data_IF_896797694095
#
_entry.id   IF_896797694095
#
_cell.length_a   1.000
_cell.length_b   1.000
_cell.length_c   1.000
_cell.angle_alpha   90.00
_cell.angle_beta   90.00
_cell.angle_gamma   90.00
#
_symmetry.space_group_name_H-M   'P 1'
#
loop_
_entity.id
_entity.type
_entity.pdbx_description
1 polymer ?
#
# COMPACT_ATOMS: atom_id res chain seq x y z
N UNK A 1 77.33 22.04 -60.86
CA UNK A 1 75.63 21.01 -61.22
C UNK A 1 74.85 22.42 -59.76
N UNK A 2 74.15 23.01 -60.03
CA UNK A 2 73.35 23.67 -60.94
C UNK A 2 71.85 22.93 -60.67
N UNK A 3 70.79 23.23 -60.13
CA UNK A 3 69.49 24.63 -60.86
C UNK A 3 68.66 24.34 -59.65
N UNK A 4 67.93 25.24 -59.21
CA UNK A 4 66.69 25.98 -59.43
C UNK A 4 65.52 25.11 -59.56
N UNK A 5 63.94 25.39 -59.13
CA UNK A 5 63.98 26.73 -59.03
C UNK A 5 61.90 26.00 -58.69
N UNK A 6 61.16 26.57 -58.64
CA UNK A 6 59.34 26.93 -58.78
C UNK A 6 58.82 25.75 -58.68
N UNK A 7 57.72 25.53 -58.60
CA UNK A 7 56.47 26.95 -58.90
C UNK A 7 55.05 25.80 -58.29
N UNK A 8 54.03 26.92 -57.71
CA UNK A 8 52.63 26.92 -57.28
C UNK A 8 51.68 26.19 -58.87
N UNK A 9 51.17 25.13 -58.51
CA UNK A 9 50.35 25.25 -59.40
C UNK A 9 48.67 24.60 -58.20
N UNK A 10 47.77 25.27 -58.28
CA UNK A 10 46.00 24.90 -58.20
C UNK A 10 45.59 23.94 -59.25
N UNK A 11 45.69 23.01 -58.80
CA UNK A 11 44.12 22.55 -59.76
C UNK A 11 43.45 21.75 -58.93
N UNK A 12 42.17 21.78 -58.73
CA UNK A 12 40.94 21.46 -58.11
C UNK A 12 41.04 20.02 -58.89
N UNK A 13 40.41 18.78 -57.72
CA UNK A 13 40.00 17.75 -58.22
C UNK A 13 39.31 17.57 -56.50
N UNK A 14 38.14 18.31 -56.20
CA UNK A 14 37.04 17.49 -55.17
C UNK A 14 36.52 16.46 -55.78
N UNK A 15 37.15 15.24 -55.65
CA UNK A 15 35.94 14.20 -55.19
C UNK A 15 35.20 13.78 -54.77
N UNK A 16 34.01 14.43 -54.99
CA UNK A 16 32.69 14.23 -54.69
C UNK A 16 32.84 12.61 -53.77
N UNK A 17 33.46 12.37 -52.92
CA UNK A 17 33.09 10.81 -52.26
C UNK A 17 32.19 11.19 -51.44
N UNK A 18 31.01 10.78 -51.96
CA UNK A 18 29.83 10.95 -51.26
C UNK A 18 29.97 9.28 -50.84
N UNK A 19 30.53 9.18 -49.70
CA UNK A 19 30.77 8.14 -48.76
C UNK A 19 29.03 7.79 -48.63
N UNK A 20 28.42 6.83 -49.46
CA UNK A 20 27.68 6.32 -48.72
C UNK A 20 28.01 4.99 -47.93
N UNK A 21 27.33 5.45 -46.57
CA UNK A 21 27.87 4.57 -45.48
C UNK A 21 26.51 3.54 -45.58
N UNK A 22 27.38 2.27 -45.49
CA UNK A 22 26.67 1.27 -45.77
C UNK A 22 25.68 0.96 -44.23
N UNK A 23 24.61 1.29 -44.52
CA UNK A 23 23.26 0.85 -43.66
C UNK A 23 23.06 -0.38 -42.77
N UNK A 24 23.99 -0.76 -41.95
CA UNK A 24 24.07 -1.82 -40.98
C UNK A 24 22.67 -2.55 -41.00
N UNK A 25 21.83 -1.89 -41.17
CA UNK A 25 20.72 -2.54 -41.06
C UNK A 25 19.99 -3.56 -42.05
N UNK A 26 20.59 -2.95 -43.09
CA UNK A 26 19.73 -3.39 -44.81
C UNK A 26 20.08 -4.95 -44.35
N UNK A 27 20.86 -5.97 -44.05
CA UNK A 27 21.24 -7.36 -43.72
C UNK A 27 19.96 -7.61 -42.52
N UNK A 28 19.44 -6.46 -41.44
CA UNK A 28 18.44 -7.55 -40.57
C UNK A 28 16.73 -8.02 -41.06
N UNK A 29 16.76 -9.11 -40.47
CA UNK A 29 15.41 -9.28 -40.60
C UNK A 29 13.69 -8.54 -40.01
N UNK A 30 13.21 -8.08 -40.72
CA UNK A 30 11.89 -7.22 -40.90
C UNK A 30 10.95 -7.81 -39.47
N UNK A 31 10.74 -8.95 -39.35
CA UNK A 31 10.06 -9.53 -38.36
C UNK A 31 10.65 -10.00 -36.93
N UNK A 32 11.66 -10.44 -37.04
CA UNK A 32 12.20 -10.30 -35.43
C UNK A 32 12.74 -9.00 -35.34
N UNK A 33 12.72 -7.91 -36.04
CA UNK A 33 13.53 -6.94 -35.71
C UNK A 33 12.65 -5.76 -35.27
N UNK A 34 11.71 -5.70 -36.25
CA UNK A 34 10.38 -4.76 -36.24
C UNK A 34 9.19 -5.02 -36.03
N UNK A 35 8.38 -5.74 -36.84
CA UNK A 35 7.33 -6.48 -36.37
C UNK A 35 6.82 -6.97 -35.30
N UNK A 36 7.59 -8.18 -34.68
CA UNK A 36 7.67 -8.39 -33.68
C UNK A 36 7.82 -7.08 -32.55
N UNK A 37 9.03 -6.29 -32.48
CA UNK A 37 8.46 -5.54 -31.67
C UNK A 37 7.88 -4.50 -31.66
N UNK A 38 6.88 -4.18 -32.38
CA UNK A 38 5.68 -3.16 -32.91
C UNK A 38 4.85 -3.97 -32.33
N UNK A 39 4.32 -5.76 -32.07
CA UNK A 39 3.55 -6.26 -31.58
C UNK A 39 3.41 -6.08 -30.08
N UNK A 40 4.89 -6.23 -29.61
CA UNK A 40 5.17 -6.37 -27.88
C UNK A 40 4.99 -5.32 -27.35
N UNK A 41 5.35 -4.05 -27.97
CA UNK A 41 4.81 -2.81 -27.66
C UNK A 41 3.37 -1.99 -28.00
N UNK A 42 2.71 -2.99 -28.75
CA UNK A 42 1.12 -2.02 -28.71
C UNK A 42 0.15 -3.15 -29.34
N UNK A 43 0.43 -4.33 -29.29
CA UNK A 43 -0.24 -5.27 -29.41
C UNK A 43 -0.40 -6.53 -28.37
N UNK A 44 0.50 -6.81 -27.60
CA UNK A 44 0.47 -8.05 -26.60
C UNK A 44 -0.15 -7.80 -25.13
N UNK A 45 -0.46 -6.57 -24.92
CA UNK A 45 -1.18 -6.23 -23.28
C UNK A 45 -2.56 -7.05 -23.70
N UNK A 46 -3.28 -6.67 -24.81
CA UNK A 46 -4.76 -7.62 -25.45
C UNK A 46 -4.29 -9.06 -26.00
N UNK A 47 -3.65 -9.32 -26.51
CA UNK A 47 -3.27 -10.52 -27.48
C UNK A 47 -1.98 -11.12 -27.38
N UNK A 48 -0.93 -10.65 -25.90
CA UNK A 48 -0.51 -12.10 -25.94
C UNK A 48 -0.26 -13.33 -25.47
N UNK A 49 0.44 -13.83 -24.18
CA UNK A 49 0.41 -15.19 -23.33
C UNK A 49 -0.92 -14.74 -22.27
N UNK A 50 -1.03 -13.94 -21.91
CA UNK A 50 -1.90 -13.74 -20.33
C UNK A 50 -3.33 -13.11 -21.19
N UNK A 51 -3.47 -12.58 -21.98
CA UNK A 51 -4.62 -12.21 -22.57
C UNK A 51 -4.76 -12.67 -23.99
N UNK A 52 -5.58 -12.81 -24.61
CA UNK A 52 -6.32 -13.49 -26.28
C UNK A 52 -7.51 -13.14 -26.59
N UNK A 53 -7.73 -11.34 -26.28
CA UNK A 53 -9.27 -10.73 -26.50
C UNK A 53 -9.12 -11.45 -28.38
N UNK A 54 -10.45 -11.92 -28.63
CA UNK A 54 -11.00 -12.21 -29.77
C UNK A 54 -10.24 -13.56 -30.57
N UNK A 55 -9.35 -14.33 -28.88
CA UNK A 55 -8.87 -15.13 -29.62
C UNK A 55 -7.71 -15.56 -30.37
N UNK A 56 -6.94 -14.09 -30.49
CA UNK A 56 -5.97 -14.25 -31.53
C UNK A 56 -4.69 -13.80 -30.30
N UNK A 57 -3.84 -14.24 -30.80
CA UNK A 57 -2.25 -14.36 -29.83
C UNK A 57 -1.05 -14.21 -30.65
N UNK A 58 -0.18 -12.91 -30.27
CA UNK A 58 0.39 -12.68 -31.18
C UNK A 58 2.11 -12.47 -30.80
N UNK A 59 2.14 -13.25 -29.67
CA UNK A 59 3.55 -13.39 -28.88
C UNK A 59 4.67 -13.99 -29.20
N UNK A 60 4.15 -15.35 -30.09
CA UNK A 60 4.79 -16.32 -30.76
C UNK A 60 4.62 -16.09 -32.51
N UNK A 61 5.52 -17.02 -33.09
CA UNK A 61 5.04 -16.96 -34.81
C UNK A 61 3.98 -18.26 -34.66
N UNK A 62 4.22 -18.95 -33.84
CA UNK A 62 3.11 -20.49 -34.14
C UNK A 62 1.49 -20.09 -33.92
N UNK A 63 1.43 -19.00 -32.68
CA UNK A 63 0.36 -18.05 -32.29
C UNK A 63 -0.30 -17.29 -33.29
N UNK A 64 0.61 -16.32 -34.05
CA UNK A 64 0.60 -15.70 -34.69
C UNK A 64 -0.11 -16.43 -36.30
N UNK A 65 0.70 -16.98 -36.79
CA UNK A 65 0.03 -18.00 -37.71
C UNK A 65 -1.50 -18.54 -37.51
N UNK A 66 -2.19 -18.93 -35.94
CA UNK A 66 -3.15 -19.92 -36.15
C UNK A 66 -4.52 -18.47 -35.92
N UNK A 67 -4.12 -17.16 -35.89
CA UNK A 67 -5.00 -16.26 -36.42
C UNK A 67 -6.02 -16.42 -34.88
N UNK A 68 -7.29 -15.33 -34.95
CA UNK A 68 -7.92 -15.25 -33.84
C UNK A 68 -9.02 -15.84 -34.07
N UNK A 69 -10.52 -15.41 -33.88
CA UNK A 69 -11.50 -15.93 -34.32
C UNK A 69 -12.92 -15.12 -35.54
N UNK A 70 -13.58 -15.71 -35.78
CA UNK A 70 -14.37 -14.43 -37.40
C UNK A 70 -13.83 -14.18 -38.01
N UNK A 71 -13.98 -12.65 -38.20
CA UNK A 71 -12.80 -11.87 -39.24
C UNK A 71 -11.34 -12.11 -38.76
N UNK A 72 -11.27 -12.41 -37.58
CA UNK A 72 -9.90 -12.31 -37.33
C UNK A 72 -8.86 -14.00 -37.16
N UNK A 73 -9.62 -14.87 -37.93
CA UNK A 73 -9.50 -16.28 -38.61
C UNK A 73 -7.95 -15.79 -39.45
N UNK A 74 -8.25 -15.55 -40.50
CA UNK A 74 -7.09 -14.67 -41.63
C UNK A 74 -6.81 -13.45 -40.83
N UNK A 75 -6.17 -13.24 -40.20
CA UNK A 75 -5.42 -12.00 -39.06
C UNK A 75 -4.54 -11.19 -40.59
N UNK A 76 -3.43 -11.99 -41.67
CA UNK A 76 -3.08 -11.45 -42.28
C UNK A 76 -3.03 -12.50 -43.76
N UNK A 77 -3.61 -11.43 -44.97
CA UNK A 77 -3.71 -12.14 -46.00
C UNK A 77 -2.67 -12.14 -46.99
N UNK A 78 -1.22 -12.96 -47.32
CA UNK A 78 -0.31 -12.65 -47.51
C UNK A 78 -0.25 -11.89 -49.21
N UNK A 79 0.42 -10.87 -49.49
CA UNK A 79 0.11 -10.21 -50.47
C UNK A 79 -0.87 -9.09 -50.78
N UNK A 80 -1.38 -9.19 -49.80
CA UNK A 80 -2.55 -8.12 -49.79
C UNK A 80 -3.43 -7.75 -48.66
N UNK A 81 -1.86 -6.81 -48.26
CA UNK A 81 -2.31 -5.22 -47.28
C UNK A 81 -3.76 -5.07 -46.89
N UNK A 82 -4.14 -4.59 -48.07
CA UNK A 82 -5.83 -4.00 -47.86
C UNK A 82 -6.62 -5.02 -47.45
N UNK A 83 -7.00 -6.17 -47.68
CA UNK A 83 -7.74 -7.48 -47.69
C UNK A 83 -7.70 -7.84 -46.49
N UNK A 84 -6.25 -7.63 -45.92
CA UNK A 84 -5.93 -8.12 -44.08
C UNK A 84 -6.47 -7.70 -42.85
N UNK A 85 -7.05 -8.15 -41.99
CA UNK A 85 -7.56 -8.24 -40.77
C UNK A 85 -7.22 -7.09 -40.09
N UNK A 86 -5.84 -7.24 -39.63
CA UNK A 86 -4.75 -6.33 -39.04
C UNK A 86 -4.85 -4.95 -39.54
N UNK A 87 -4.65 -4.81 -40.99
CA UNK A 87 -4.36 -3.28 -41.27
C UNK A 87 -5.40 -2.55 -40.87
N UNK A 88 -6.82 -3.20 -41.42
CA UNK A 88 -8.46 -2.82 -41.09
C UNK A 88 -7.82 -2.46 -40.11
N UNK A 89 -8.08 -3.33 -38.72
CA UNK A 89 -8.61 -2.40 -37.34
C UNK A 89 -7.30 -1.52 -36.66
N UNK A 90 -6.01 -1.74 -37.47
CA UNK A 90 -4.88 -0.66 -36.94
C UNK A 90 -5.13 0.88 -38.02
N UNK A 91 -5.95 0.88 -38.91
CA UNK A 91 -6.63 1.89 -39.20
C UNK A 91 -7.55 2.62 -39.58
N UNK A 92 -8.65 2.16 -38.35
CA UNK A 92 -9.78 2.49 -37.80
C UNK A 92 -10.10 4.07 -37.67
N UNK A 93 -10.72 5.26 -37.61
CA UNK A 93 -10.87 5.91 -37.10
C UNK A 93 -10.80 6.14 -35.45
N UNK A 94 -10.05 6.84 -34.92
CA UNK A 94 -9.94 7.05 -33.14
C UNK A 94 -11.00 7.06 -32.56
N UNK A 95 -11.73 6.36 -31.87
CA UNK A 95 -12.88 5.78 -31.26
C UNK A 95 -14.42 5.07 -32.04
N UNK A 96 -13.36 4.35 -33.20
CA UNK A 96 -14.27 3.18 -33.34
C UNK A 96 -14.20 1.76 -32.35
N UNK A 97 -15.26 1.87 -32.32
CA UNK A 97 -15.59 0.32 -31.35
C UNK A 97 -14.74 -0.99 -31.79
N UNK A 98 -14.09 -1.23 -33.15
CA UNK A 98 -13.55 -2.12 -33.73
C UNK A 98 -11.78 -1.99 -33.72
N UNK A 99 -11.67 -0.25 -33.69
CA UNK A 99 -10.10 -0.14 -33.86
C UNK A 99 -9.35 -0.48 -32.71
N UNK A 100 -8.13 -1.05 -33.00
CA UNK A 100 -6.67 -1.64 -32.38
C UNK A 100 -5.55 -0.84 -32.30
N UNK A 101 -5.33 -0.42 -31.21
CA UNK A 101 -5.64 -1.00 -29.92
C UNK A 101 -7.21 0.17 -29.29
N UNK A 102 -8.30 -0.58 -28.78
CA UNK A 102 -9.17 0.10 -28.31
C UNK A 102 -9.17 1.37 -27.39
N UNK A 103 -9.93 2.47 -27.77
CA UNK A 103 -9.92 3.89 -26.66
C UNK A 103 -10.20 3.74 -25.53
N UNK A 104 -9.60 2.90 -24.27
CA UNK A 104 -10.01 2.76 -23.14
C UNK A 104 -9.50 3.86 -22.40
N UNK A 105 -8.37 4.54 -22.36
CA UNK A 105 -7.69 5.62 -21.97
C UNK A 105 -6.65 6.09 -22.68
N UNK A 106 -6.87 7.56 -22.91
CA UNK A 106 -5.76 8.39 -23.48
C UNK A 106 -4.06 8.29 -22.94
N UNK A 107 -4.09 7.79 -21.71
CA UNK A 107 -2.57 7.65 -21.52
C UNK A 107 -2.39 6.19 -21.57
N UNK A 108 -2.86 5.57 -22.10
CA UNK A 108 -2.38 3.96 -22.83
C UNK A 108 -2.72 3.64 -23.95
N UNK A 109 -3.47 4.68 -24.52
CA UNK A 109 -3.47 4.40 -25.99
C UNK A 109 -2.32 4.68 -26.84
N UNK A 110 -1.79 3.38 -27.81
CA UNK A 110 -0.49 3.19 -28.45
C UNK A 110 -0.28 2.80 -29.86
N UNK A 111 -1.43 3.78 -30.58
CA UNK A 111 -1.72 3.44 -32.30
C UNK A 111 -0.14 3.07 -32.70
N UNK A 112 -0.28 2.92 -33.58
CA UNK A 112 0.85 2.44 -34.85
C UNK A 112 0.97 3.69 -35.32
N UNK A 113 2.54 3.66 -35.30
CA UNK A 113 2.74 5.28 -35.91
C UNK A 113 2.68 5.11 -37.81
N UNK A 114 2.82 6.10 -38.26
CA UNK A 114 3.14 6.07 -40.28
C UNK A 114 4.33 5.50 -40.25
N UNK A 115 5.23 5.43 -40.00
CA UNK A 115 6.02 4.73 -40.52
C UNK A 115 6.06 2.89 -40.11
N UNK A 116 5.46 2.74 -38.90
CA UNK A 116 5.54 1.40 -38.50
C UNK A 116 4.40 0.70 -39.33
N UNK A 117 3.11 1.28 -39.97
CA UNK A 117 2.34 1.18 -40.63
C UNK A 117 2.26 0.62 -42.19
N UNK A 118 3.49 2.09 -42.67
CA UNK A 118 4.10 1.42 -43.87
C UNK A 118 5.24 0.00 -43.75
N UNK A 119 6.02 -0.34 -43.09
CA UNK A 119 6.54 -1.34 -42.70
C UNK A 119 5.54 -2.33 -42.66
N UNK A 120 5.13 -2.77 -41.99
CA UNK A 120 4.04 -3.81 -42.10
C UNK A 120 2.89 -3.85 -43.07
N UNK A 121 2.58 -3.08 -44.25
CA UNK A 121 1.96 -2.72 -44.89
C UNK A 121 2.89 -3.76 -45.95
N UNK A 122 3.84 -2.90 -46.33
CA UNK A 122 5.15 -3.36 -47.20
C UNK A 122 5.31 -5.08 -46.95
N UNK A 123 5.48 -5.49 -45.73
CA UNK A 123 5.95 -7.28 -45.14
C UNK A 123 4.88 -7.70 -45.40
N UNK A 124 3.50 -7.40 -45.49
CA UNK A 124 2.25 -8.08 -45.80
C UNK A 124 2.49 -8.57 -47.09
N UNK A 125 2.68 -6.95 -47.85
CA UNK A 125 2.15 -7.09 -49.74
C UNK A 125 3.46 -8.21 -50.25
N UNK A 126 4.97 -8.51 -49.46
CA UNK A 126 5.65 -9.28 -49.31
C UNK A 126 5.37 -11.01 -49.20
N UNK A 127 4.51 -11.37 -48.55
CA UNK A 127 4.04 -12.51 -48.60
C UNK A 127 4.12 -12.93 -47.04
N UNK A 128 4.42 -11.88 -46.08
CA UNK A 128 4.24 -12.14 -44.92
C UNK A 128 5.48 -12.20 -44.43
N UNK A 129 6.27 -12.67 -44.89
CA UNK A 129 7.98 -13.88 -44.52
C UNK A 129 8.18 -13.94 -43.46
N UNK A 130 8.20 -14.83 -42.53
CA UNK A 130 9.42 -14.26 -41.65
C UNK A 130 10.65 -13.97 -41.94
N UNK A 131 11.30 -14.49 -42.78
CA UNK A 131 12.71 -14.32 -43.43
C UNK A 131 13.18 -12.70 -44.00
N UNK A 132 11.76 -12.08 -44.61
CA UNK A 132 12.32 -11.35 -45.15
C UNK A 132 13.25 -10.10 -44.61
N UNK A 133 14.10 -9.70 -45.57
CA UNK A 133 15.09 -8.62 -45.50
C UNK A 133 14.87 -7.04 -45.45
N UNK A 134 15.51 -6.42 -44.70
CA UNK A 134 15.40 -4.60 -44.53
C UNK A 134 15.76 -4.31 -46.46
N UNK A 135 16.90 -4.99 -46.61
CA UNK A 135 17.57 -4.48 -47.68
C UNK A 135 16.22 -4.98 -49.36
N UNK A 136 15.60 -5.83 -49.21
CA UNK A 136 14.70 -6.26 -50.12
C UNK A 136 13.13 -5.31 -50.25
N UNK A 137 12.91 -4.35 -49.14
CA UNK A 137 12.03 -3.03 -49.69
C UNK A 137 12.02 -2.33 -50.33
N UNK A 138 11.75 -1.37 -50.91
CA UNK A 138 11.40 -0.10 -51.49
C UNK A 138 12.39 1.06 -50.58
N UNK A 139 13.12 2.00 -51.33
CA UNK A 139 13.43 3.24 -50.76
C UNK A 139 13.15 3.88 -49.65
N UNK A 140 11.26 3.98 -49.88
CA UNK A 140 10.16 4.30 -49.16
C UNK A 140 10.25 4.09 -48.03
N UNK A 141 9.87 2.84 -47.82
CA UNK A 141 10.00 1.65 -47.06
C UNK A 141 11.38 1.81 -46.00
N UNK A 142 12.22 1.36 -46.99
CA UNK A 142 13.48 1.40 -46.26
C UNK A 142 13.83 2.38 -45.33
N UNK A 143 13.37 3.26 -45.54
CA UNK A 143 13.47 4.98 -44.89
C UNK A 143 12.40 5.15 -43.12
N UNK A 144 11.35 4.85 -43.73
CA UNK A 144 10.81 4.34 -42.50
C UNK A 144 10.86 3.23 -41.12
N UNK A 145 11.70 1.97 -42.33
CA UNK A 145 12.27 0.94 -41.41
C UNK A 145 13.52 1.54 -40.59
N UNK A 146 14.39 2.32 -40.93
CA UNK A 146 15.59 3.65 -40.39
C UNK A 146 14.98 3.98 -39.76
N UNK A 147 13.90 5.07 -39.66
CA UNK A 147 13.19 5.51 -38.57
C UNK A 147 12.96 4.90 -37.55
N UNK A 148 11.88 3.47 -37.53
CA UNK A 148 12.10 2.73 -36.65
C UNK A 148 12.88 2.06 -35.82
N UNK A 149 14.26 1.63 -36.31
CA UNK A 149 15.36 1.09 -35.85
C UNK A 149 16.12 2.64 -34.70
N UNK A 150 15.88 3.66 -35.45
CA UNK A 150 16.33 4.99 -34.40
C UNK A 150 15.20 5.17 -33.50
N UNK A 151 13.72 5.03 -33.64
CA UNK A 151 12.78 5.05 -32.75
C UNK A 151 12.26 3.62 -32.31
N UNK A 152 12.66 2.67 -31.76
CA UNK A 152 11.82 1.42 -31.17
C UNK A 152 10.75 1.76 -30.64
N UNK A 153 9.79 1.07 -31.12
CA UNK A 153 8.42 1.03 -30.52
C UNK A 153 8.50 0.85 -28.82
N UNK A 154 7.56 1.65 -27.68
CA UNK A 154 7.90 1.42 -26.42
C UNK A 154 6.41 1.14 -26.09
N UNK A 155 6.36 -0.18 -25.07
CA UNK A 155 5.54 -0.56 -24.77
C UNK A 155 4.98 0.97 -23.65
N UNK A 156 3.64 1.23 -23.68
CA UNK A 156 2.69 1.65 -22.63
C UNK A 156 2.26 1.16 -21.83
N UNK A 157 2.66 1.18 -20.45
CA UNK A 157 1.77 0.07 -19.29
C UNK A 157 1.15 0.64 -18.76
N UNK A 158 0.11 0.33 -18.25
CA UNK A 158 -0.65 1.10 -17.71
C UNK A 158 -0.55 1.33 -16.07
N UNK A 159 -1.24 1.96 -15.12
CA UNK A 159 -0.48 2.69 -13.96
C UNK A 159 -1.18 1.02 -13.06
N UNK A 160 -2.26 0.81 -13.69
CA UNK A 160 -2.65 -0.18 -12.64
C UNK A 160 -1.96 -1.79 -13.11
N UNK A 161 -1.51 -1.34 -13.88
CA UNK A 161 -0.16 -2.95 -14.51
C UNK A 161 1.15 -2.75 -13.75
N UNK A 162 1.27 -1.17 -13.38
CA UNK A 162 2.95 -1.19 -13.23
C UNK A 162 2.63 -1.15 -11.41
N UNK A 163 1.30 -0.62 -10.90
CA UNK A 163 1.24 -1.38 -9.27
C UNK A 163 1.49 -2.39 -8.95
N UNK A 164 0.99 -3.13 -10.27
CA UNK A 164 0.80 -5.24 -10.05
C UNK A 164 2.13 -5.27 -9.19
N UNK A 165 2.60 -5.57 -8.10
CA UNK A 165 3.54 -6.86 -7.17
C UNK A 165 4.35 -7.34 -8.66
N UNK A 166 4.98 -7.42 -8.69
CA UNK A 166 6.49 -7.84 -9.91
C UNK A 166 6.36 -9.37 -9.21
N UNK A 167 6.43 -10.47 -9.65
CA UNK A 167 6.93 -11.35 -8.68
C UNK A 167 8.09 -11.63 -9.33
N UNK A 168 9.25 -12.24 -8.76
CA UNK A 168 10.70 -13.23 -9.78
C UNK A 168 9.96 -13.87 -10.69
N UNK A 169 10.50 -14.61 -11.51
CA UNK A 169 10.49 -15.08 -12.74
C UNK A 169 11.68 -16.39 -11.78
N UNK A 170 11.01 -17.27 -11.42
CA UNK A 170 11.38 -18.55 -11.44
C UNK A 170 11.18 -20.17 -12.13
N UNK A 171 12.34 -20.75 -12.05
CA UNK A 171 12.24 -22.04 -13.13
C UNK A 171 11.08 -23.52 -12.18
N UNK A 172 10.71 -24.17 -12.86
CA UNK A 172 9.79 -24.95 -12.29
C UNK A 172 10.13 -25.80 -11.48
N UNK A 173 9.44 -26.23 -10.43
CA UNK A 173 9.88 -26.98 -9.13
C UNK A 173 9.50 -28.35 -9.81
N UNK A 174 10.65 -29.64 -9.67
CA UNK A 174 10.60 -30.65 -9.83
C UNK A 174 9.18 -31.25 -9.47
N UNK A 175 8.67 -32.07 -10.57
CA UNK A 175 7.43 -32.86 -9.86
C UNK A 175 7.48 -33.73 -9.34
N UNK A 176 8.86 -34.57 -8.39
CA UNK A 176 8.75 -35.46 -7.75
C UNK A 176 9.14 -34.82 -6.31
N UNK A 177 9.57 -33.71 -6.31
CA UNK A 177 9.52 -32.76 -4.78
C UNK A 177 7.91 -32.29 -4.48
N UNK A 178 7.58 -32.34 -5.38
CA UNK A 178 5.97 -31.86 -4.87
C UNK A 178 5.04 -32.46 -4.68
N UNK A 179 5.21 -34.00 -5.53
CA UNK A 179 4.47 -35.27 -5.06
C UNK A 179 5.00 -35.77 -4.13
N UNK A 180 5.94 -35.90 -3.46
CA UNK A 180 6.68 -36.29 -1.93
C UNK A 180 5.75 -34.94 -0.81
N UNK A 181 5.89 -34.01 -1.22
CA UNK A 181 5.46 -33.34 0.11
C UNK A 181 4.08 -32.92 0.10
N UNK A 182 3.21 -33.32 -1.08
CA UNK A 182 1.75 -34.12 -1.40
C UNK A 182 1.52 -35.24 -0.25
N UNK A 183 1.81 -35.90 -0.67
CA UNK A 183 2.28 -37.42 0.14
C UNK A 183 2.10 -37.29 1.61
N UNK A 184 2.71 -36.45 1.97
CA UNK A 184 3.17 -36.32 3.85
C UNK A 184 1.77 -35.02 4.23
N UNK A 185 0.92 -34.89 3.30
CA UNK A 185 -0.11 -33.69 3.44
C UNK A 185 0.34 -32.47 3.50
N UNK A 186 1.71 -32.22 2.80
CA UNK A 186 1.99 -30.98 2.68
C UNK A 186 1.29 -30.34 1.73
N UNK A 187 0.58 -29.09 1.94
CA UNK A 187 0.11 -28.33 0.64
C UNK A 187 1.72 -27.18 0.01
N UNK A 188 1.84 -27.52 -1.28
CA UNK A 188 2.59 -26.72 -2.30
C UNK A 188 1.75 -26.12 -3.41
N UNK A 189 1.93 -25.17 -4.03
CA UNK A 189 1.65 -24.75 -4.89
C UNK A 189 1.63 -22.93 -5.05
N UNK A 190 1.41 -22.79 -6.79
CA UNK A 190 2.07 -21.05 -7.02
C UNK A 190 1.11 -19.94 -6.02
N UNK A 191 1.64 -19.10 -6.15
CA UNK A 191 1.16 -18.25 -5.34
C UNK A 191 -0.06 -17.31 -6.00
N UNK A 192 0.34 -17.59 -7.56
CA UNK A 192 -0.67 -16.66 -8.38
C UNK A 192 -0.71 -17.38 -9.90
N UNK A 193 -1.47 -17.20 -10.83
CA UNK A 193 -1.69 -17.87 -11.53
C UNK A 193 -0.07 -17.64 -12.99
N UNK A 194 -0.01 -18.26 -13.50
CA UNK A 194 1.13 -18.13 -14.72
C UNK A 194 2.19 -17.62 -14.00
N UNK A 195 2.75 -18.34 -12.62
CA UNK A 195 4.43 -18.22 -11.69
C UNK A 195 4.47 -19.00 -11.47
N UNK A 196 6.08 -19.85 -11.13
CA UNK A 196 6.49 -21.10 -10.75
C UNK A 196 6.74 -20.41 -9.06
N UNK A 197 6.32 -19.45 -8.82
CA UNK A 197 6.52 -18.99 -7.37
C UNK A 197 5.52 -19.90 -6.15
N UNK A 198 6.32 -20.31 -5.18
CA UNK A 198 5.49 -21.43 -4.30
C UNK A 198 5.15 -20.81 -3.30
N UNK A 199 3.97 -21.32 -2.96
CA UNK A 199 3.80 -21.18 -1.25
C UNK A 199 3.50 -22.57 -1.01
N UNK A 200 4.11 -22.44 0.58
CA UNK A 200 3.94 -23.59 0.74
C UNK A 200 3.64 -23.83 2.53
N UNK A 201 2.57 -24.63 2.95
CA UNK A 201 1.87 -24.83 3.82
C UNK A 201 2.26 -26.21 4.76
N UNK A 202 2.94 -25.96 5.63
CA UNK A 202 3.24 -27.49 6.77
C UNK A 202 2.22 -27.60 7.88
N UNK A 203 1.79 -26.44 8.47
CA UNK A 203 1.32 -26.02 9.68
C UNK A 203 -0.26 -27.49 9.96
N UNK A 204 -0.55 -27.89 8.68
CA UNK A 204 -2.16 -29.40 8.96
C UNK A 204 -1.27 -30.07 9.80
N UNK A 205 0.06 -30.73 9.95
CA UNK A 205 0.67 -31.34 10.21
C UNK A 205 1.21 -31.36 11.81
N UNK A 206 0.84 -29.96 12.28
CA UNK A 206 0.92 -30.02 13.86
C UNK A 206 2.14 -30.35 14.25
N UNK A 207 2.27 -30.69 15.24
CA UNK A 207 3.83 -31.37 16.06
C UNK A 207 4.03 -32.41 15.29
N UNK A 208 3.59 -33.01 14.60
CA UNK A 208 4.02 -33.64 13.51
C UNK A 208 5.35 -33.39 12.42
N UNK A 209 4.89 -32.33 12.08
CA UNK A 209 6.29 -31.60 11.68
C UNK A 209 7.31 -31.15 12.07
N UNK A 210 8.61 -31.71 11.71
CA UNK A 210 9.76 -31.25 12.97
C UNK A 210 10.84 -31.21 11.65
N UNK A 211 12.22 -30.71 12.45
CA UNK A 211 13.09 -30.57 11.61
C UNK A 211 13.58 -31.47 10.92
N UNK A 212 13.51 -33.04 10.69
CA UNK A 212 13.60 -33.33 9.80
C UNK A 212 12.77 -34.18 8.69
N UNK A 213 11.20 -33.51 8.61
CA UNK A 213 10.53 -32.83 7.74
C UNK A 213 10.86 -31.55 6.97
N UNK A 214 11.52 -31.01 7.32
CA UNK A 214 11.35 -29.79 6.89
C UNK A 214 12.56 -29.59 5.93
N UNK A 215 13.14 -30.42 5.81
CA UNK A 215 14.68 -31.12 4.80
C UNK A 215 14.12 -31.05 3.73
N UNK A 216 12.73 -31.61 3.16
CA UNK A 216 12.27 -32.23 2.12
C UNK A 216 11.79 -30.38 1.39
N UNK A 217 12.22 -29.29 1.98
CA UNK A 217 12.03 -27.85 1.41
C UNK A 217 13.08 -27.51 0.73
N UNK A 218 13.73 -28.26 0.65
CA UNK A 218 15.57 -27.67 -0.28
C UNK A 218 15.46 -27.87 -1.57
N UNK A 219 15.00 -28.94 -2.35
CA UNK A 219 14.82 -28.84 -3.37
C UNK A 219 13.55 -27.27 -4.22
N UNK A 220 12.82 -27.04 -3.34
CA UNK A 220 12.01 -25.84 -3.34
C UNK A 220 12.89 -24.27 -3.45
N UNK A 221 14.26 -24.45 -3.46
CA UNK A 221 14.94 -23.18 -2.90
C UNK A 221 14.75 -21.86 -3.76
N UNK A 222 14.77 -21.98 -5.22
CA UNK A 222 14.60 -21.44 -6.51
C UNK A 222 12.96 -20.85 -6.48
N UNK A 223 12.01 -21.69 -5.78
CA UNK A 223 10.76 -21.16 -6.24
C UNK A 223 9.96 -20.82 -4.91
N UNK A 224 10.59 -21.07 -3.37
CA UNK A 224 9.68 -20.40 -2.48
C UNK A 224 9.81 -19.53 -1.73
N UNK A 225 8.78 -18.78 -2.02
CA UNK A 225 8.53 -17.52 -1.54
C UNK A 225 7.75 -17.00 -0.17
N UNK A 226 6.34 -17.73 0.16
CA UNK A 226 5.78 -17.90 0.94
C UNK A 226 5.76 -19.21 1.77
N UNK A 227 6.06 -19.09 3.41
CA UNK A 227 6.27 -20.47 4.17
C UNK A 227 5.00 -20.21 5.28
N UNK A 228 4.56 -21.66 5.54
CA UNK A 228 3.98 -21.39 6.56
C UNK A 228 4.14 -22.93 7.85
N UNK A 229 4.62 -22.64 8.78
CA UNK A 229 6.03 -23.54 9.35
C UNK A 229 4.55 -23.45 10.92
N UNK A 230 3.79 -22.72 11.14
CA UNK A 230 2.65 -21.94 12.31
C UNK A 230 2.36 -23.37 12.81
N UNK A 231 2.84 -23.72 14.43
CA UNK A 231 2.33 -25.44 15.34
C UNK A 231 2.78 -25.85 14.90
N UNK A 232 3.64 -26.13 14.35
CA UNK A 232 4.74 -27.35 14.13
C UNK A 232 5.69 -27.57 15.48
N UNK A 233 6.40 -28.90 15.05
CA UNK A 233 7.48 -28.83 16.16
C UNK A 233 9.06 -28.63 15.62
N UNK A 234 9.37 -27.64 14.51
CA UNK A 234 10.34 -26.62 14.03
C UNK A 234 10.63 -26.17 15.52
N UNK A 235 12.17 -26.13 15.45
CA UNK A 235 13.14 -25.56 16.68
C UNK A 235 14.50 -24.79 15.95
N UNK A 236 14.95 -24.53 16.27
CA UNK A 236 16.57 -23.48 15.68
C UNK A 236 17.10 -24.20 15.09
N UNK A 237 17.21 -25.26 15.28
CA UNK A 237 18.15 -26.84 13.67
C UNK A 237 17.72 -26.24 12.56
N UNK A 238 16.08 -26.16 12.44
CA UNK A 238 15.97 -25.97 11.36
C UNK A 238 15.96 -24.86 10.76
N UNK A 239 16.36 -24.03 10.76
CA UNK A 239 17.18 -22.25 10.80
C UNK A 239 18.63 -22.64 9.53
N UNK A 240 18.97 -23.52 9.32
CA UNK A 240 20.23 -23.85 9.01
C UNK A 240 19.55 -23.80 7.41
N UNK A 241 18.42 -25.12 7.19
CA UNK A 241 18.16 -25.23 5.79
C UNK A 241 16.83 -24.27 5.46
N UNK A 242 16.23 -23.63 6.22
CA UNK A 242 15.34 -22.07 6.08
C UNK A 242 16.26 -20.80 5.34
N UNK A 243 17.15 -20.59 6.19
CA UNK A 243 18.09 -19.95 5.41
C UNK A 243 18.61 -19.94 4.17
N UNK A 244 18.49 -20.61 3.90
CA UNK A 244 19.09 -21.49 2.02
C UNK A 244 17.71 -21.21 1.46
N UNK A 245 16.92 -20.63 1.63
CA UNK A 245 15.18 -20.27 0.81
C UNK A 245 15.65 -19.02 0.79
N UNK A 246 16.35 -18.24 -0.21
CA UNK A 246 16.94 -16.89 -0.05
C UNK A 246 15.63 -16.11 -0.64
N UNK A 247 14.73 -16.77 -1.58
CA UNK A 247 13.45 -15.95 -2.21
C UNK A 247 12.56 -15.61 -0.68
N UNK A 248 12.33 -16.45 0.26
CA UNK A 248 11.55 -16.12 1.32
C UNK A 248 10.74 -14.28 1.52
N UNK A 249 9.71 -14.32 1.48
CA UNK A 249 8.82 -12.74 1.26
C UNK A 249 8.56 -12.89 2.68
N UNK A 250 7.66 -14.03 2.79
CA UNK A 250 6.28 -14.21 4.16
C UNK A 250 7.46 -15.41 4.33
N UNK A 251 7.17 -15.61 5.83
CA UNK A 251 7.59 -16.54 6.99
C UNK A 251 6.54 -16.73 8.33
N UNK A 252 6.26 -18.20 8.17
CA UNK A 252 5.09 -18.19 9.16
C UNK A 252 5.99 -19.18 10.37
N UNK A 253 6.07 -18.54 11.58
CA UNK A 253 6.69 -19.32 12.48
C UNK A 253 6.30 -19.56 14.13
N UNK A 254 4.77 -18.91 14.08
CA UNK A 254 4.01 -19.07 14.98
C UNK A 254 3.65 -20.30 15.88
N UNK A 255 4.08 -20.10 17.30
CA UNK A 255 4.11 -21.11 18.36
C UNK A 255 5.16 -22.47 17.80
N UNK A 256 6.46 -21.97 17.43
CA UNK A 256 7.05 -22.81 17.25
C UNK A 256 8.25 -22.66 18.04
N UNK A 257 9.18 -23.83 18.30
CA UNK A 257 10.36 -23.60 19.23
C UNK A 257 11.05 -22.67 18.90
N UNK A 258 11.20 -22.01 18.39
CA UNK A 258 11.93 -20.78 17.33
C UNK A 258 12.77 -19.95 18.60
N UNK A 259 14.16 -19.39 19.05
CA UNK A 259 14.32 -18.75 20.01
C UNK A 259 15.49 -17.53 19.47
N UNK A 260 16.19 -17.17 20.27
CA UNK A 260 17.62 -16.01 19.61
C UNK A 260 18.47 -16.66 18.99
N UNK A 261 18.47 -18.16 18.84
CA UNK A 261 19.83 -18.67 18.27
C UNK A 261 19.26 -18.58 17.12
N UNK A 262 17.92 -18.94 16.69
CA UNK A 262 17.88 -18.62 14.66
C UNK A 262 17.54 -17.52 14.14
N UNK A 263 18.26 -16.04 15.45
CA UNK A 263 18.36 -15.01 14.69
C UNK A 263 19.39 -14.78 13.63
N UNK A 264 20.67 -15.16 14.11
CA UNK A 264 21.68 -15.26 13.18
C UNK A 264 21.19 -15.35 11.62
N UNK A 265 20.24 -16.69 11.19
CA UNK A 265 20.20 -17.56 10.10
C UNK A 265 18.68 -16.63 9.57
N UNK A 266 17.69 -15.97 10.27
CA UNK A 266 16.92 -15.65 9.88
C UNK A 266 17.04 -14.36 9.43
N UNK A 267 18.25 -13.59 9.74
CA UNK A 267 19.01 -12.53 9.28
C UNK A 267 19.76 -12.66 7.99
N UNK A 268 19.75 -14.33 7.18
CA UNK A 268 20.27 -13.79 5.95
C UNK A 268 19.13 -14.56 5.33
N UNK A 269 18.19 -14.26 5.36
CA UNK A 269 16.43 -13.85 4.64
C UNK A 269 16.58 -12.75 3.48
N UNK A 270 17.56 -11.62 3.20
CA UNK A 270 16.97 -10.42 2.44
C UNK A 270 15.41 -10.01 2.29
N UNK A 271 15.22 -10.70 1.32
CA UNK A 271 13.88 -10.93 0.62
C UNK A 271 12.47 -10.58 1.33
N UNK A 272 12.76 -11.04 3.14
CA UNK A 272 11.81 -10.94 3.96
C UNK A 272 10.63 -9.61 4.72
N UNK A 273 10.04 -9.76 4.00
CA UNK A 273 8.41 -8.31 4.03
C UNK A 273 7.96 -8.76 4.94
N UNK A 274 7.52 -10.03 5.75
CA UNK A 274 6.66 -10.63 6.36
C UNK A 274 7.31 -11.43 7.48
N UNK A 275 7.14 -11.20 8.72
CA UNK A 275 7.69 -12.61 9.96
C UNK A 275 6.78 -12.45 11.07
N UNK A 276 6.28 -13.40 10.68
CA UNK A 276 5.62 -14.09 12.17
C UNK A 276 5.87 -14.76 13.58
N UNK A 277 6.29 -14.19 14.27
CA UNK A 277 7.61 -15.28 16.09
C UNK A 277 6.15 -14.94 16.48
N UNK A 278 5.24 -14.99 16.34
CA UNK A 278 4.06 -14.83 17.56
C UNK A 278 4.16 -16.34 18.54
N UNK A 279 4.55 -16.01 20.02
CA UNK A 279 4.37 -17.19 20.77
C UNK A 279 5.48 -17.69 20.73
N UNK A 280 6.85 -17.07 20.42
CA UNK A 280 7.92 -17.84 20.31
C UNK A 280 8.93 -17.36 21.13
N UNK A 281 10.37 -18.13 21.45
CA UNK A 281 11.27 -17.94 21.95
C UNK A 281 12.09 -16.46 22.37
N UNK A 282 11.52 -15.56 21.12
CA UNK A 282 12.85 -14.76 20.88
C UNK A 282 12.60 -13.13 21.55
N UNK A 283 13.65 -12.66 21.83
CA UNK A 283 13.83 -11.77 22.77
C UNK A 283 14.57 -10.30 22.14
N UNK A 284 14.83 -9.17 22.87
CA UNK A 284 15.55 -8.26 22.53
C UNK A 284 17.22 -8.82 21.98
N UNK A 285 17.57 -9.82 22.73
CA UNK A 285 18.85 -10.25 21.74
C UNK A 285 18.73 -10.55 20.74
N UNK A 286 17.46 -10.53 19.77
CA UNK A 286 17.49 -10.67 18.75
C UNK A 286 17.69 -9.74 17.84
N UNK A 287 17.53 -8.35 18.69
CA UNK A 287 17.28 -7.27 17.60
C UNK A 287 18.49 -6.87 16.74
N UNK A 288 19.71 -6.89 16.77
CA UNK A 288 20.89 -6.57 15.65
C UNK A 288 20.80 -7.70 14.57
N UNK A 289 20.13 -8.98 14.70
CA UNK A 289 19.73 -9.53 13.75
C UNK A 289 18.79 -9.03 12.48
N UNK A 290 17.43 -8.65 13.36
CA UNK A 290 16.66 -8.36 12.34
C UNK A 290 16.83 -6.90 12.09
N UNK A 291 17.49 -6.23 12.42
CA UNK A 291 18.35 -5.37 11.74
C UNK A 291 18.31 -4.99 10.15
N UNK A 292 19.26 -6.27 10.25
CA UNK A 292 19.48 -7.19 8.91
C UNK A 292 18.98 -7.03 8.00
N UNK A 293 17.03 -7.47 8.45
CA UNK A 293 15.91 -7.35 7.27
C UNK A 293 15.51 -6.17 7.22
N UNK A 294 16.36 -5.35 6.08
CA UNK A 294 15.83 -4.52 5.47
C UNK A 294 14.76 -3.80 4.65
N UNK A 295 13.92 -4.93 3.96
CA UNK A 295 13.18 -5.09 3.60
C UNK A 295 12.14 -5.28 3.88
N UNK A 296 11.97 -5.74 5.78
CA UNK A 296 11.06 -5.94 6.56
C UNK A 296 9.81 -4.97 6.65
N UNK A 297 8.64 -5.35 6.35
CA UNK A 297 7.32 -4.37 6.45
C UNK A 297 6.92 -4.57 7.68
N UNK A 298 6.82 -5.66 7.89
CA UNK A 298 5.67 -6.37 9.58
C UNK A 298 6.37 -7.34 9.92
N UNK A 299 6.34 -7.30 11.05
CA UNK A 299 6.88 -8.11 12.34
C UNK A 299 5.98 -8.88 13.56
N UNK A 300 5.50 -9.36 13.71
CA UNK A 300 4.94 -9.86 14.81
C UNK A 300 5.59 -10.65 15.85
N UNK A 301 5.60 -10.13 17.23
CA UNK A 301 6.37 -10.26 18.16
C UNK A 301 5.31 -11.13 19.43
N UNK A 302 3.85 -10.76 19.52
CA UNK A 302 3.17 -11.03 20.11
C UNK A 302 3.45 -12.21 20.94
N UNK A 303 3.12 -12.64 22.69
CA UNK A 303 3.52 -13.38 23.14
C UNK A 303 5.13 -13.93 23.09
N UNK A 304 6.15 -13.22 22.69
CA UNK A 304 7.91 -13.79 22.87
C UNK A 304 8.21 -12.98 23.91
N UNK A 305 9.49 -12.98 24.21
CA UNK A 305 10.09 -12.15 25.68
C UNK A 305 10.80 -10.98 24.79
N UNK A 306 10.10 -10.39 24.05
CA UNK A 306 10.59 -8.97 22.96
C UNK A 306 9.72 -8.15 24.16
N UNK A 307 10.76 -6.56 24.29
CA UNK A 307 10.10 -5.60 24.58
C UNK A 307 10.05 -4.49 23.92
N UNK A 308 9.18 -3.82 24.72
CA UNK A 308 9.27 -1.70 23.81
C UNK A 308 10.22 -1.47 23.69
N UNK A 309 11.14 -1.44 24.91
CA UNK A 309 12.71 -1.32 24.18
C UNK A 309 13.00 -1.61 23.24
N UNK A 310 13.30 -2.87 22.67
CA UNK A 310 14.11 -3.82 21.67
C UNK A 310 12.92 -3.19 20.10
N UNK A 311 11.75 -2.64 20.35
CA UNK A 311 10.62 -2.30 19.29
C UNK A 311 11.85 -0.93 19.14
N UNK A 312 12.19 -0.43 20.12
CA UNK A 312 12.70 1.45 19.83
C UNK A 312 13.72 1.28 18.96
N UNK A 313 14.78 0.45 19.71
CA UNK A 313 16.15 -0.25 19.18
C UNK A 313 15.96 -0.23 17.34
N UNK A 314 14.83 -1.55 17.03
CA UNK A 314 14.66 -1.70 15.99
C UNK A 314 14.09 -0.64 14.77
N UNK A 315 13.60 0.51 15.57
CA UNK A 315 12.84 1.49 15.01
C UNK A 315 13.92 2.94 14.57
N UNK A 316 14.90 2.62 15.47
CA UNK A 316 15.85 3.60 15.53
C UNK A 316 16.81 3.34 14.24
N UNK A 317 16.55 2.22 14.47
CA UNK A 317 17.88 1.46 13.08
C UNK A 317 17.21 1.57 11.81
N UNK A 318 15.76 1.60 11.34
CA UNK A 318 15.11 2.19 10.26
C UNK A 318 14.84 3.40 10.04
N UNK A 319 15.08 4.63 11.16
CA UNK A 319 14.28 5.83 11.19
C UNK A 319 15.29 6.67 10.43
N UNK A 320 17.23 6.71 10.40
CA UNK A 320 17.91 7.09 10.35
C UNK A 320 18.05 7.58 11.54
N UNK A 321 17.79 7.13 12.58
CA UNK A 321 18.54 7.67 13.91
C UNK A 321 17.78 9.02 14.47
N UNK A 322 18.48 10.38 14.07
CA UNK A 322 17.97 11.30 14.15
C UNK A 322 16.31 11.88 14.47
N UNK A 323 15.84 11.63 13.34
CA UNK A 323 14.18 11.55 13.70
C UNK A 323 13.37 10.50 14.55
N UNK A 324 14.04 9.69 14.88
CA UNK A 324 12.73 8.81 15.69
C UNK A 324 13.00 9.36 17.37
N UNK A 325 14.26 9.83 17.99
CA UNK A 325 14.42 10.11 19.24
C UNK A 325 13.67 11.72 19.34
N UNK A 326 13.93 12.28 18.35
CA UNK A 326 13.41 13.78 18.28
C UNK A 326 11.45 13.11 18.36
N UNK A 327 10.87 12.24 17.81
CA UNK A 327 9.26 12.03 17.55
C UNK A 327 9.11 11.13 19.00
N UNK A 328 10.36 10.90 19.53
CA UNK A 328 9.65 9.98 21.00
C UNK A 328 9.83 10.91 22.20
N UNK A 329 10.87 12.08 22.09
CA UNK A 329 10.54 12.97 22.67
C UNK A 329 9.81 14.42 23.05
N UNK A 330 9.22 14.53 21.59
CA UNK A 330 7.72 14.99 21.20
C UNK A 330 6.52 14.31 21.83
N UNK A 331 6.27 12.88 21.77
CA UNK A 331 5.80 11.94 22.24
C UNK A 331 5.28 11.79 23.92
N UNK A 332 6.16 12.26 24.24
CA UNK A 332 6.71 12.21 25.69
C UNK A 332 6.19 13.87 26.40
N UNK A 333 6.76 14.89 25.47
CA UNK A 333 6.51 15.87 25.86
C UNK A 333 4.72 16.02 26.11
N UNK A 334 4.35 15.50 24.59
CA UNK A 334 2.36 16.04 24.36
C UNK A 334 1.91 15.01 25.52
N UNK A 335 2.35 13.98 25.80
CA UNK A 335 1.78 12.87 26.78
C UNK A 335 1.65 13.62 28.38
N UNK A 336 2.71 14.46 28.56
CA UNK A 336 3.53 14.87 29.69
C UNK A 336 2.38 16.23 29.59
N UNK A 337 2.07 17.08 28.65
CA UNK A 337 1.27 18.42 28.66
C UNK A 337 -0.27 18.15 29.00
N UNK A 338 -0.41 16.56 28.15
CA UNK A 338 -2.02 16.35 28.34
C UNK A 338 -2.29 16.16 29.99
N UNK A 339 -1.41 15.72 30.47
CA UNK A 339 -1.71 14.69 31.93
C UNK A 339 -1.51 16.47 32.83
N UNK A 340 -0.60 17.26 32.83
CA UNK A 340 -0.63 18.68 33.16
C UNK A 340 -1.56 19.36 32.81
N UNK A 341 -2.25 19.59 32.26
CA UNK A 341 -3.12 20.42 31.38
C UNK A 341 -4.81 19.98 32.39
N UNK A 342 -4.74 18.62 32.04
CA UNK A 342 -5.82 18.27 33.15
C UNK A 342 -6.09 18.25 34.42
N UNK A 343 -5.16 18.08 34.86
CA UNK A 343 -4.37 18.17 36.36
C UNK A 343 -4.77 19.84 36.66
N UNK A 344 -4.07 20.51 36.23
CA UNK A 344 -4.50 22.08 36.55
C UNK A 344 -6.21 22.31 36.06
N UNK A 345 -6.44 22.10 35.32
CA UNK A 345 -8.23 22.76 34.63
C UNK A 345 -8.87 21.96 35.96
N UNK A 346 -8.46 20.56 35.88
CA UNK A 346 -9.63 20.25 37.10
C UNK A 346 -9.72 20.86 38.35
N UNK A 347 -8.55 21.56 38.41
CA UNK A 347 -8.40 21.55 40.00
C UNK A 347 -9.52 23.33 39.90
N UNK A 348 -9.33 24.28 38.47
CA UNK A 348 -9.70 25.41 38.29
C UNK A 348 -11.41 24.99 38.32
N UNK A 349 -11.73 23.66 37.77
CA UNK A 349 -13.05 23.49 37.58
C UNK A 349 -14.08 23.46 39.21
N UNK A 350 -13.02 22.59 39.89
CA UNK A 350 -13.62 21.94 41.46
C UNK A 350 -13.57 23.35 42.11
N UNK A 351 -12.99 24.52 41.60
CA UNK A 351 -13.28 25.94 42.35
C UNK A 351 -14.05 26.57 41.71
N UNK A 352 -14.59 26.31 40.43
CA UNK A 352 -15.89 26.95 40.01
C UNK A 352 -17.26 26.32 40.44
N UNK A 353 -17.08 25.04 40.97
CA UNK A 353 -18.11 24.35 41.33
C UNK A 353 -18.54 24.74 42.81
N UNK A 354 -17.81 24.60 43.53
CA UNK A 354 -17.68 25.29 44.75
C UNK A 354 -18.77 26.85 44.94
N UNK A 355 -17.80 27.64 44.12
CA UNK A 355 -18.55 28.27 43.78
C UNK A 355 -19.82 29.02 43.18
N UNK A 356 -20.40 27.83 42.63
CA UNK A 356 -21.29 27.62 41.68
C UNK A 356 -22.35 27.31 42.93
N UNK A 357 -21.41 26.33 43.76
CA UNK A 357 -22.91 25.72 44.97
C UNK A 357 -23.17 26.94 45.77
N UNK A 358 -22.43 27.67 46.19
CA UNK A 358 -22.62 28.93 47.01
C UNK A 358 -23.08 29.65 46.67
N UNK A 359 -23.19 30.04 45.06
CA UNK A 359 -24.27 30.92 44.82
C UNK A 359 -26.05 29.56 44.27
N UNK A 360 -25.73 28.44 44.41
CA UNK A 360 -27.22 28.10 44.77
C UNK A 360 -27.59 28.32 45.82
N UNK A 361 -27.37 28.51 46.53
CA UNK A 361 -27.99 28.51 48.44
C UNK A 361 -27.81 30.02 48.71
N UNK A 362 -27.21 31.20 47.89
CA UNK A 362 -27.04 32.42 48.22
C UNK A 362 -28.32 33.47 47.30
N UNK A 363 -29.21 33.79 48.12
CA UNK A 363 -30.13 34.82 47.43
C UNK A 363 -29.98 36.09 47.96
N UNK A 364 -30.63 37.15 46.98
CA UNK A 364 -30.74 38.60 47.45
C UNK A 364 -32.38 39.14 47.26
N UNK A 365 -33.33 37.97 46.77
CA UNK A 365 -34.79 38.18 46.78
C UNK A 365 -35.23 38.22 48.35
N UNK A 366 -35.78 39.16 48.39
CA UNK A 366 -36.64 39.64 49.67
C UNK A 366 -37.90 38.80 49.82
N UNK A 367 -38.29 38.47 49.12
CA UNK A 367 -39.64 37.27 48.84
C UNK A 367 -39.56 36.46 48.04
N UNK A 368 -40.09 34.94 48.41
CA UNK A 368 -40.34 34.35 47.48
C UNK A 368 -40.79 34.28 45.77
N UNK A 369 -40.53 34.00 44.96
CA UNK A 369 -40.36 34.35 43.40
C UNK A 369 -41.74 33.41 43.04
N UNK A 370 -42.40 32.44 43.28
CA UNK A 370 -43.25 31.66 43.19
C UNK A 370 -44.47 31.77 44.22
N UNK A 371 -45.94 32.00 43.62
CA UNK A 371 -46.95 31.84 44.38
C UNK A 371 -48.02 30.61 44.07
N UNK A 372 -47.03 29.51 43.36
CA UNK A 372 -47.88 27.85 43.39
C UNK A 372 -46.89 27.30 43.57
N UNK A 373 -46.78 25.99 44.87
CA UNK A 373 -45.50 25.07 45.05
C UNK A 373 -45.76 24.28 43.72
N UNK A 374 -44.09 24.23 44.04
CA UNK A 374 -43.79 23.43 42.48
C UNK A 374 -44.16 22.14 42.57
N UNK A 375 -44.16 21.52 43.66
CA UNK A 375 -43.75 20.09 43.96
C UNK A 375 -45.38 19.35 43.67
N UNK A 376 -46.50 20.17 44.76
CA UNK A 376 -47.79 19.67 44.83
C UNK A 376 -49.07 20.71 44.45
N UNK A 377 -48.38 21.69 43.03
CA UNK A 377 -49.71 22.22 42.46
C UNK A 377 -50.64 23.30 43.32
N UNK A 378 -50.31 23.55 44.88
CA UNK A 378 -51.12 24.85 46.32
C UNK A 378 -50.79 25.93 46.47
N UNK A 379 -51.48 26.59 46.75
CA UNK A 379 -51.03 27.99 47.07
C UNK A 379 -50.13 27.59 48.38
N UNK A 380 -48.67 28.31 48.10
CA UNK A 380 -47.80 28.61 48.73
C UNK A 380 -48.45 28.94 50.53
N UNK A 381 -47.30 28.33 51.27
CA UNK A 381 -46.90 28.72 52.61
C UNK A 381 -45.78 29.65 52.87
N UNK A 382 -45.65 30.81 53.38
CA UNK A 382 -44.49 31.95 54.28
C UNK A 382 -43.74 31.26 54.76
N UNK A 383 -44.07 30.20 55.16
CA UNK A 383 -43.67 29.44 56.38
C UNK A 383 -42.08 28.10 55.85
N UNK A 384 -42.18 27.86 54.99
CA UNK A 384 -41.09 26.90 54.06
C UNK A 384 -40.66 27.22 52.88
N UNK A 385 -39.28 27.58 53.06
CA UNK A 385 -38.97 28.33 52.05
C UNK A 385 -37.64 27.79 51.91
N UNK A 386 -36.95 27.41 50.41
CA UNK A 386 -35.50 27.28 50.15
C UNK A 386 -35.20 27.88 49.42
N UNK A 387 -33.84 28.36 48.95
CA UNK A 387 -32.73 28.65 47.54
C UNK A 387 -32.43 27.48 47.17
N UNK A 388 -32.87 28.04 45.33
CA UNK A 388 -32.77 27.16 44.56
C UNK A 388 -32.03 28.33 43.73
N UNK A 389 -30.45 28.29 42.75
CA UNK A 389 -30.32 28.95 41.68
C UNK A 389 -30.03 30.26 42.42
N UNK A 390 -30.19 30.48 43.63
CA UNK A 390 -30.24 31.87 44.20
C UNK A 390 -31.40 32.58 44.12
N UNK A 391 -32.69 31.94 43.78
CA UNK A 391 -33.54 32.52 44.26
C UNK A 391 -34.52 31.79 45.23
N UNK A 392 -35.51 32.60 45.80
CA UNK A 392 -36.63 32.56 47.12
C UNK A 392 -37.62 31.64 46.77
N UNK A 393 -37.35 30.05 46.78
CA UNK A 393 -39.14 29.42 46.31
C UNK A 393 -39.76 28.85 47.84
N UNK A 394 -41.29 29.33 48.00
CA UNK A 394 -41.94 28.48 48.81
C UNK A 394 -42.54 27.45 48.57
N UNK A 395 -42.91 26.80 49.84
CA UNK A 395 -43.56 25.29 49.42
C UNK A 395 -45.09 25.95 50.39
N UNK A 396 -46.03 24.88 49.80
CA UNK A 396 -46.97 25.02 50.76
C UNK A 396 -47.37 23.86 52.16
N UNK A 397 -46.38 23.16 52.15
CA UNK A 397 -45.44 22.55 53.30
C UNK A 397 -44.21 21.92 53.66
N UNK A 398 -43.65 21.36 54.59
CA UNK A 398 -42.67 21.21 54.70
C UNK A 398 -42.32 19.74 54.19
N UNK A 399 -43.62 18.63 53.75
CA UNK A 399 -42.98 17.67 52.97
C UNK A 399 -42.71 18.21 52.08
N UNK A 400 -43.26 18.82 51.14
CA UNK A 400 -42.96 19.51 49.87
C UNK A 400 -41.37 20.51 49.59
N UNK A 401 -40.82 21.13 50.53
CA UNK A 401 -40.02 21.34 50.74
C UNK A 401 -38.85 20.69 50.56
N UNK A 402 -38.98 19.28 51.37
CA UNK A 402 -37.51 18.42 51.69
C UNK A 402 -37.97 17.59 50.07
N UNK A 403 -39.53 17.35 49.68
CA UNK A 403 -38.99 17.15 48.85
C UNK A 403 -38.18 17.24 47.32
N UNK A 404 -38.57 18.78 47.73
CA UNK A 404 -37.47 19.40 46.25
C UNK A 404 -36.02 19.72 46.85
N UNK A 405 -35.96 19.90 47.87
CA UNK A 405 -34.39 20.04 48.63
C UNK A 405 -33.16 18.37 48.17
N UNK A 406 -33.80 17.59 47.50
CA UNK A 406 -33.34 16.65 47.13
C UNK A 406 -33.11 16.04 45.90
N UNK A 407 -33.79 17.22 45.51
CA UNK A 407 -33.64 16.91 43.68
C UNK A 407 -34.46 18.55 42.89
N UNK A 408 -34.15 19.53 43.46
CA UNK A 408 -34.79 20.90 43.14
C UNK A 408 -35.00 20.71 41.51
N UNK A 409 -33.66 20.15 40.42
CA UNK A 409 -33.96 20.50 39.46
C UNK A 409 -35.30 19.77 38.09
N UNK A 410 -35.55 18.71 38.76
CA UNK A 410 -36.61 18.08 38.54
C UNK A 410 -37.94 19.14 38.34
N UNK A 411 -38.38 20.19 39.25
CA UNK A 411 -39.24 20.83 39.98
C UNK A 411 -39.42 22.45 38.81
N UNK A 412 -37.60 22.58 38.64
CA UNK A 412 -37.21 23.95 38.00
C UNK A 412 -38.22 24.32 36.69
N UNK A 413 -38.60 23.40 35.49
CA UNK A 413 -39.93 24.21 34.95
C UNK A 413 -41.37 24.13 35.18
N UNK A 414 -41.53 23.44 36.72
CA UNK A 414 -43.10 23.78 37.20
C UNK A 414 -42.82 25.27 37.98
N UNK A 415 -41.93 25.59 38.19
CA UNK A 415 -41.73 27.24 38.83
C UNK A 415 -42.53 28.56 37.99
N UNK A 416 -42.90 29.29 37.87
CA UNK A 416 -43.62 29.93 36.82
C UNK A 416 -42.60 30.90 36.87
N UNK A 417 -42.21 31.15 34.99
CA UNK A 417 -41.28 32.12 34.59
C UNK A 417 -39.68 32.01 35.61
N UNK A 418 -39.52 30.83 35.90
CA UNK A 418 -37.92 30.75 36.51
C UNK A 418 -36.97 31.06 35.81
N UNK A 419 -36.43 31.91 36.18
CA UNK A 419 -34.86 32.50 35.98
C UNK A 419 -34.27 32.42 36.88
N UNK A 420 -32.82 31.58 36.68
CA UNK A 420 -31.66 31.86 37.78
C UNK A 420 -31.54 33.71 38.67
N UNK A 421 -30.44 32.89 39.77
CA UNK A 421 -30.01 34.54 40.11
C UNK A 421 -29.02 35.39 38.93
N UNK A 422 -28.55 36.02 38.31
CA UNK A 422 -27.85 36.57 37.44
C UNK A 422 -26.33 35.92 37.92
N UNK A 423 -25.68 36.25 39.48
CA UNK A 423 -24.46 35.90 39.78
C UNK A 423 -24.76 34.13 39.79
N UNK A 424 -25.65 33.29 39.96
CA UNK A 424 -25.71 31.90 39.57
C UNK A 424 -25.73 31.36 38.00
N UNK A 425 -26.17 32.56 36.88
CA UNK A 425 -26.03 32.44 35.79
C UNK A 425 -24.71 32.42 35.40
N UNK A 426 -24.26 33.60 35.61
CA UNK A 426 -22.61 33.58 35.69
C UNK A 426 -21.64 32.60 36.15
N UNK A 427 -21.93 32.94 37.28
CA UNK A 427 -21.16 30.84 37.71
C UNK A 427 -21.16 29.73 37.16
N UNK A 428 -22.30 29.83 36.57
CA UNK A 428 -22.68 28.54 36.05
C UNK A 428 -22.12 28.60 34.71
N UNK A 429 -22.07 29.69 33.83
CA UNK A 429 -21.72 29.79 32.42
C UNK A 429 -20.20 29.88 32.55
N UNK A 430 -19.30 30.41 33.94
CA UNK A 430 -17.75 30.25 33.67
C UNK A 430 -17.86 28.80 33.86
N UNK A 431 -18.41 27.65 34.67
CA UNK A 431 -17.85 26.51 34.77
C UNK A 431 -17.76 26.11 33.35
N UNK A 432 -19.22 26.32 32.86
CA UNK A 432 -19.47 25.27 31.06
C UNK A 432 -18.18 25.89 30.13
N UNK A 433 -17.76 26.73 30.57
CA UNK A 433 -16.97 27.74 29.45
C UNK A 433 -15.46 26.68 29.87
N UNK A 434 -15.56 26.85 31.23
CA UNK A 434 -14.02 26.51 31.68
C UNK A 434 -13.65 24.32 31.21
N UNK A 435 -15.16 24.06 30.84
CA UNK A 435 -15.30 22.18 30.75
C UNK A 435 -14.70 22.32 29.47
N UNK A 436 -15.71 22.73 28.54
CA UNK A 436 -15.25 23.27 27.54
C UNK A 436 -14.08 23.28 27.02
N UNK A 437 -13.50 24.57 27.37
CA UNK A 437 -11.90 24.66 27.26
C UNK A 437 -10.97 23.33 27.56
N UNK A 438 -11.44 23.12 28.77
CA UNK A 438 -11.00 21.61 28.85
C UNK A 438 -10.76 20.63 27.76
N UNK A 439 -11.90 20.18 27.63
CA UNK A 439 -12.55 19.33 26.51
C UNK A 439 -11.54 19.87 25.30
N UNK A 440 -11.96 20.51 24.33
CA UNK A 440 -11.04 21.55 23.44
C UNK A 440 -9.66 21.08 23.28
N UNK A 441 -8.95 21.52 24.68
CA UNK A 441 -7.37 21.57 24.58
C UNK A 441 -6.87 20.47 25.09
N UNK A 442 -7.51 19.48 25.18
CA UNK A 442 -7.51 18.17 25.79
C UNK A 442 -7.49 17.11 24.16
N UNK A 443 -8.76 17.48 23.36
CA UNK A 443 -8.85 17.36 22.06
C UNK A 443 -7.39 18.07 20.63
N UNK A 444 -7.23 18.80 20.94
CA UNK A 444 -5.97 19.55 20.40
C UNK A 444 -4.46 18.81 20.46
N UNK A 445 -4.32 18.70 21.62
CA UNK A 445 -3.17 17.63 22.62
C UNK A 445 -3.15 16.24 21.90
N UNK A 446 -4.54 15.81 22.35
CA UNK A 446 -4.55 14.09 21.49
C UNK A 446 -4.51 14.32 20.52
N UNK A 447 -4.95 15.00 19.39
CA UNK A 447 -4.65 15.00 17.96
C UNK A 447 -2.95 15.28 17.43
N UNK A 448 -2.52 16.14 18.15
CA UNK A 448 -0.91 16.28 18.17
C UNK A 448 -0.30 14.71 18.55
N UNK A 449 -0.82 14.27 20.13
CA UNK A 449 -0.08 13.17 20.40
C UNK A 449 -0.44 12.24 18.99
N UNK A 450 -1.53 11.94 18.73
CA UNK A 450 -1.93 10.94 16.77
C UNK A 450 -1.21 11.33 15.87
N UNK A 451 -0.75 12.34 15.33
CA UNK A 451 0.04 12.70 14.73
C UNK A 451 1.77 12.43 14.71
N UNK A 452 1.81 13.00 16.27
CA UNK A 452 3.52 12.29 16.28
C UNK A 452 3.86 10.24 16.00
N UNK A 453 2.12 9.77 16.97
CA UNK A 453 2.55 8.65 17.20
C UNK A 453 1.96 8.01 15.00
N UNK A 454 1.42 8.55 14.40
CA UNK A 454 1.66 8.15 13.04
C UNK A 454 2.86 7.82 12.54
N UNK A 455 3.42 9.16 12.70
CA UNK A 455 4.98 9.52 11.80
C UNK A 455 5.48 8.45 12.76
N UNK A 456 5.58 7.77 14.17
CA UNK A 456 6.62 7.02 14.90
C UNK A 456 6.16 5.58 14.16
N UNK A 457 5.05 5.51 13.67
CA UNK A 457 4.44 3.99 13.11
C UNK A 457 4.70 3.66 11.91
N UNK A 458 5.10 4.82 11.09
CA UNK A 458 5.52 4.95 9.89
C UNK A 458 6.85 4.54 9.36
N UNK A 459 7.57 4.45 10.16
CA UNK A 459 9.05 4.76 10.35
C UNK A 459 9.32 2.97 10.67
N UNK A 460 10.15 2.49 9.61
CA UNK A 460 10.07 0.95 9.52
C UNK A 460 9.10 0.41 9.22
N UNK A 461 9.30 -1.28 10.01
CA UNK A 461 8.58 -2.26 9.41
C UNK A 461 7.17 -2.18 10.97
N UNK A 462 6.38 -2.22 10.62
CA UNK A 462 4.87 -2.59 11.24
C UNK A 462 5.46 -3.84 12.38
N UNK A 463 5.83 -3.11 13.86
CA UNK A 463 6.04 -4.43 14.50
C UNK A 463 4.93 -4.47 15.91
N UNK A 464 4.33 -5.43 15.49
CA UNK A 464 3.03 -6.40 16.33
C UNK A 464 3.48 -6.63 17.63
N UNK A 465 3.58 -6.04 19.11
CA UNK A 465 3.70 -6.08 20.33
C UNK A 465 2.14 -6.97 20.63
N UNK A 466 1.17 -7.44 20.25
CA UNK A 466 -0.17 -7.11 20.72
C UNK A 466 -1.32 -6.35 20.91
N UNK A 467 -2.37 -6.70 21.13
CA UNK A 467 -3.44 -5.49 21.70
C UNK A 467 -3.21 -4.82 23.13
N UNK A 468 -2.28 -3.48 23.11
CA UNK A 468 -2.51 -3.01 24.41
C UNK A 468 -4.00 -2.40 24.29
#
# INVERSE_FOLDING_TARGET
MKIQIYSLFLFCFVINISLKAENKNLSKNIYDNIIQPIFDAKCLECHGAEKNKGKLRLHTKEDFLKGGTGAGEDIVIKGDATASELIFRITLPKGDEEAMPPLEDEDHYNPVTSQELAVMQAWIKMGASFDLLVSELDEATKTAAEHIFNNMPKKIISKAVALRPQLPEVPAAKTEALNQLKDLGILAMPIAQNTNALYVNASYLGKKFTDKELKLLEPLSQQLLWLNLARTSISDDSMVTISKLKLLTRLHLENTRISDRSSSHLSKLSELTYLNLYGTNVSNSSVDSFKKLTKLKKIFLWKTKFTQDGVDLLKEHFANGSNYDSLLKQKEKVQSSITDITSIKNLKITELEKQLSAQNINTSDKKPINTTCPVANKPINNSSISIFEGRKIAFCCSKCKSKFDKDGAVYRSKIDNFKASQKYQDAFSNLVKQRTDLEKTIEESQEKLRVVTMKLNAIGPEINLGWN
#
